data_IF_547446870853
#
_entry.id   IF_547446870853
#
_cell.length_a   1.000
_cell.length_b   1.000
_cell.length_c   1.000
_cell.angle_alpha   90.00
_cell.angle_beta   90.00
_cell.angle_gamma   90.00
#
_symmetry.space_group_name_H-M   'P 1'
#
loop_
_entity.id
_entity.type
_entity.pdbx_description
1 polymer ?
#
# COMPACT_ATOMS: atom_id res chain seq x y z
N UNK A 1 63.91 -13.78 -14.29
CA UNK A 1 62.81 -12.81 -14.84
C UNK A 1 61.54 -13.40 -15.46
N UNK A 2 60.45 -13.33 -14.23
CA UNK A 2 59.04 -13.73 -14.09
C UNK A 2 58.10 -12.41 -14.70
N UNK A 3 57.24 -12.87 -15.81
CA UNK A 3 56.46 -11.95 -16.52
C UNK A 3 55.21 -12.35 -15.93
N UNK A 4 54.66 -11.55 -15.21
CA UNK A 4 53.35 -11.65 -14.68
C UNK A 4 51.48 -11.04 -15.60
N UNK A 5 51.00 -12.32 -16.52
CA UNK A 5 49.94 -12.05 -17.46
C UNK A 5 48.95 -11.83 -16.17
N UNK A 6 48.67 -10.49 -15.72
CA UNK A 6 47.47 -10.21 -15.62
C UNK A 6 46.52 -9.87 -16.71
N UNK A 7 45.26 -10.61 -16.63
CA UNK A 7 44.32 -11.03 -17.14
C UNK A 7 42.60 -10.36 -16.37
N UNK A 8 42.38 -8.92 -17.07
CA UNK A 8 41.67 -8.22 -16.61
C UNK A 8 40.07 -9.12 -17.30
N UNK A 9 39.61 -9.77 -15.95
CA UNK A 9 38.07 -9.73 -16.60
C UNK A 9 37.12 -8.96 -16.21
N UNK A 10 36.88 -8.24 -17.56
CA UNK A 10 35.43 -7.37 -17.27
C UNK A 10 34.16 -7.85 -16.85
N UNK A 11 33.62 -7.75 -16.11
CA UNK A 11 31.86 -8.15 -15.57
C UNK A 11 31.58 -7.03 -16.49
N UNK A 12 30.49 -7.22 -17.07
CA UNK A 12 29.58 -7.02 -17.79
C UNK A 12 28.24 -7.19 -16.60
N UNK A 13 28.12 -5.60 -15.93
CA UNK A 13 27.36 -5.76 -15.19
C UNK A 13 25.96 -5.25 -15.98
N UNK A 14 25.16 -6.63 -16.52
CA UNK A 14 23.80 -6.63 -17.11
C UNK A 14 23.10 -5.51 -16.67
N UNK A 15 22.96 -4.14 -17.09
CA UNK A 15 21.69 -3.27 -16.45
C UNK A 15 20.61 -3.98 -16.74
N UNK A 16 20.03 -4.69 -15.93
CA UNK A 16 18.11 -4.62 -16.32
C UNK A 16 17.72 -2.83 -16.70
N UNK A 17 17.32 -3.42 -17.81
CA UNK A 17 16.19 -2.21 -18.06
C UNK A 17 14.76 -2.38 -17.05
N UNK A 18 15.21 -1.80 -16.38
CA UNK A 18 13.88 -1.64 -15.47
C UNK A 18 12.70 -0.86 -16.08
N UNK A 19 11.89 -1.12 -16.45
CA UNK A 19 10.62 -0.51 -17.31
C UNK A 19 10.03 0.59 -16.35
N UNK A 20 9.99 1.72 -16.82
CA UNK A 20 9.87 2.96 -16.41
C UNK A 20 8.67 2.92 -15.30
N UNK A 21 8.42 3.02 -14.36
CA UNK A 21 7.05 3.26 -13.61
C UNK A 21 6.17 3.97 -13.98
N UNK A 22 5.12 3.57 -14.27
CA UNK A 22 4.35 5.11 -14.49
C UNK A 22 3.92 5.39 -13.15
N UNK A 23 3.88 6.79 -13.33
CA UNK A 23 3.60 7.53 -11.86
C UNK A 23 2.01 8.39 -12.73
N UNK A 24 0.97 8.05 -12.21
CA UNK A 24 -0.28 8.85 -12.00
C UNK A 24 -0.80 8.91 -10.67
N UNK A 25 -1.64 10.52 -11.22
CA UNK A 25 -2.22 11.13 -10.00
C UNK A 25 -3.69 10.23 -9.39
N UNK A 26 -4.11 9.79 -7.91
CA UNK A 26 -5.00 9.39 -7.87
C UNK A 26 -5.80 10.15 -6.40
N UNK A 27 -7.17 10.63 -6.90
CA UNK A 27 -7.66 10.63 -5.53
C UNK A 27 -7.76 9.58 -4.88
N UNK A 28 -7.30 9.69 -3.12
CA UNK A 28 -7.39 8.88 -2.46
C UNK A 28 -8.66 8.79 -1.82
N UNK A 29 -9.53 8.33 -1.38
CA UNK A 29 -10.48 7.89 -0.15
C UNK A 29 -10.71 6.60 1.16
N UNK A 30 -9.99 6.87 2.32
CA UNK A 30 -9.67 6.20 3.18
C UNK A 30 -11.17 5.90 3.68
N UNK A 31 -10.65 4.92 4.69
CA UNK A 31 -11.77 4.33 5.76
C UNK A 31 -11.15 3.71 6.53
N UNK A 32 -11.42 3.79 8.12
CA UNK A 32 -10.75 2.81 9.27
C UNK A 32 -10.98 1.86 9.16
N UNK A 33 -9.85 1.09 9.39
CA UNK A 33 -9.76 -0.67 9.72
C UNK A 33 -9.78 -1.13 10.81
N UNK A 34 -10.83 -2.33 11.37
CA UNK A 34 -10.23 -2.51 12.75
C UNK A 34 -10.61 -3.86 12.74
N UNK A 35 -9.51 -4.30 13.49
CA UNK A 35 -9.82 -5.68 13.80
C UNK A 35 -9.46 -6.03 15.10
N UNK A 36 -11.16 -6.59 15.21
CA UNK A 36 -11.37 -6.82 16.77
C UNK A 36 -11.01 -8.39 17.34
N UNK A 37 -10.23 -8.21 18.66
CA UNK A 37 -10.11 -9.84 18.80
C UNK A 37 -10.60 -9.48 20.53
N UNK A 38 -11.43 -10.57 20.89
CA UNK A 38 -12.26 -10.54 22.34
C UNK A 38 -12.38 -9.37 22.78
N UNK A 39 -12.93 -8.58 22.21
CA UNK A 39 -13.87 -7.37 22.17
C UNK A 39 -12.83 -6.39 21.75
N UNK A 40 -11.49 -6.60 21.67
CA UNK A 40 -10.65 -5.33 21.77
C UNK A 40 -9.76 -4.80 20.47
N UNK A 41 -9.62 -3.87 20.24
CA UNK A 41 -8.55 -3.96 18.89
C UNK A 41 -7.48 -4.71 19.09
N UNK A 42 -7.20 -5.51 18.11
CA UNK A 42 -5.86 -6.16 17.63
C UNK A 42 -4.75 -5.84 16.64
N UNK A 43 -5.87 -4.67 15.73
CA UNK A 43 -4.95 -3.67 14.58
C UNK A 43 -6.05 -2.66 14.00
N UNK A 44 -5.03 -1.14 13.71
CA UNK A 44 -6.22 -0.53 13.58
C UNK A 44 -5.10 0.11 12.19
N UNK A 45 -5.87 0.31 11.27
CA UNK A 45 -5.40 1.02 9.55
C UNK A 45 -6.48 1.59 9.07
N UNK A 46 -6.17 1.89 7.85
CA UNK A 46 -6.69 2.62 7.07
C UNK A 46 -6.81 1.83 5.34
N UNK A 47 -7.81 1.81 5.40
CA UNK A 47 -8.18 1.34 3.45
C UNK A 47 -8.47 2.20 2.92
N UNK A 48 -7.54 2.64 1.94
CA UNK A 48 -7.75 3.66 0.70
C UNK A 48 -8.73 2.52 -0.31
N UNK A 49 -9.15 3.33 -1.47
CA UNK A 49 -9.74 3.15 -2.58
C UNK A 49 -9.32 4.77 -2.95
N UNK A 50 -8.17 4.31 -4.50
CA UNK A 50 -8.11 5.20 -4.98
C UNK A 50 -8.41 5.10 -6.38
N UNK A 51 -8.93 6.45 -7.38
CA UNK A 51 -9.80 6.81 -8.48
C UNK A 51 -8.08 7.41 -9.44
N UNK A 52 -7.52 7.07 -10.34
CA UNK A 52 -7.22 7.75 -11.13
C UNK A 52 -7.86 9.00 -11.62
N UNK A 53 -7.33 10.08 -11.75
CA UNK A 53 -7.85 11.45 -12.50
C UNK A 53 -7.57 10.89 -14.33
N UNK A 54 -8.66 11.14 -14.41
CA UNK A 54 -8.82 11.02 -15.91
C UNK A 54 -8.12 11.84 -16.92
N UNK A 55 -7.34 11.16 -17.57
CA UNK A 55 -6.59 11.96 -18.99
C UNK A 55 -7.10 13.20 -19.67
N UNK A 56 -8.25 12.95 -19.62
CA UNK A 56 -9.88 13.98 -20.44
C UNK A 56 -11.09 13.25 -20.28
N UNK A 57 -11.59 14.55 -19.62
CA UNK A 57 -13.16 14.46 -19.13
C UNK A 57 -13.88 14.34 -20.24
N UNK A 58 -13.61 14.19 -21.58
CA UNK A 58 -14.63 13.97 -22.74
C UNK A 58 -14.38 12.60 -23.68
N UNK A 59 -13.16 11.45 -22.53
CA UNK A 59 -13.14 10.27 -23.06
C UNK A 59 -14.36 9.05 -22.02
N UNK A 60 -15.62 9.10 -22.45
CA UNK A 60 -16.29 7.94 -21.60
C UNK A 60 -15.96 6.82 -21.36
N UNK A 61 -15.27 6.18 -22.91
CA UNK A 61 -14.61 4.84 -22.68
C UNK A 61 -13.25 4.87 -22.19
N UNK A 62 -12.87 5.87 -21.88
CA UNK A 62 -11.60 6.10 -20.89
C UNK A 62 -11.48 4.69 -19.90
N UNK A 63 -10.18 4.10 -19.76
CA UNK A 63 -10.50 3.16 -18.52
C UNK A 63 -9.05 3.72 -17.88
N UNK A 64 -9.90 3.39 -16.52
CA UNK A 64 -9.66 3.93 -15.29
C UNK A 64 -8.39 2.92 -14.12
N UNK A 65 -7.53 3.23 -13.78
CA UNK A 65 -7.22 2.15 -12.49
C UNK A 65 -7.76 2.61 -11.51
N UNK A 66 -8.08 1.94 -10.90
CA UNK A 66 -8.79 1.94 -9.46
C UNK A 66 -7.61 1.24 -8.36
N UNK A 67 -7.01 1.90 -7.57
CA UNK A 67 -5.82 1.20 -7.14
C UNK A 67 -6.92 0.61 -6.17
N UNK A 68 -7.12 -0.38 -4.75
CA UNK A 68 -7.76 -0.47 -3.66
C UNK A 68 -6.60 -1.10 -2.73
N UNK A 69 -6.49 -0.99 -1.34
CA UNK A 69 -5.56 -1.41 -0.60
C UNK A 69 -5.72 -0.67 0.82
N UNK A 70 -5.06 -1.89 1.59
CA UNK A 70 -5.23 -1.42 2.85
C UNK A 70 -3.70 -1.64 4.00
N UNK A 71 -3.24 -0.60 4.94
CA UNK A 71 -2.19 -0.59 5.83
C UNK A 71 -2.64 -0.46 7.26
N UNK A 72 -2.12 -1.84 8.03
CA UNK A 72 -2.66 -1.72 9.68
C UNK A 72 -1.52 -1.68 10.35
N UNK A 73 -1.37 -1.44 11.88
CA UNK A 73 -0.46 -1.75 12.74
C UNK A 73 -1.36 -3.03 13.42
N UNK A 74 -0.27 -4.17 13.68
CA UNK A 74 -1.12 -4.66 14.58
C UNK A 74 -0.88 -4.80 16.39
N UNK A 75 -1.06 -5.61 17.46
CA UNK A 75 -1.02 -5.60 18.38
C UNK A 75 0.60 -6.16 18.70
N UNK A 76 0.67 -6.97 18.22
CA UNK A 76 2.58 -7.51 17.85
C UNK A 76 3.33 -6.59 17.45
N UNK A 77 3.14 -5.33 17.10
CA UNK A 77 3.96 -4.00 16.54
C UNK A 77 3.93 -4.15 15.27
N UNK A 78 3.83 -5.15 14.39
CA UNK A 78 3.98 -5.51 13.36
C UNK A 78 2.85 -4.37 12.15
N UNK A 79 3.44 -4.16 10.93
CA UNK A 79 2.42 -3.60 9.99
C UNK A 79 1.96 -5.21 9.05
N UNK A 80 0.35 -5.33 8.87
CA UNK A 80 -0.17 -5.95 7.37
C UNK A 80 -0.46 -4.71 6.31
N UNK A 81 0.11 -5.22 5.60
CA UNK A 81 -0.69 -4.48 3.85
C UNK A 81 -1.11 -5.47 3.48
N UNK A 82 -2.56 -4.90 2.70
CA UNK A 82 -3.19 -5.60 1.37
C UNK A 82 -3.56 -4.77 0.47
N UNK A 83 -3.03 -5.39 -1.00
CA UNK A 83 -3.53 -4.89 -2.09
C UNK A 83 -4.21 -5.26 -3.19
N UNK A 84 -4.94 -4.73 -3.75
CA UNK A 84 -6.11 -5.12 -5.09
C UNK A 84 -5.50 -4.15 -6.19
N UNK A 85 -6.03 -4.33 -7.46
CA UNK A 85 -5.62 -3.57 -8.55
C UNK A 85 -7.73 -3.29 -9.04
N UNK A 86 -7.75 -2.89 -9.68
CA UNK A 86 -8.62 -2.66 -10.60
C UNK A 86 -9.15 -1.90 -11.80
N UNK A 87 -9.81 -2.32 -12.93
CA UNK A 87 -10.05 -1.28 -13.99
C UNK A 87 -11.21 -0.92 -13.89
N UNK A 88 -11.83 0.42 -14.33
CA UNK A 88 -13.09 0.56 -14.52
C UNK A 88 -13.30 1.61 -16.17
N UNK A 89 -14.17 2.15 -16.30
CA UNK A 89 -14.60 2.73 -18.04
C UNK A 89 -14.53 4.05 -17.29
N UNK A 90 -14.61 4.58 -17.69
CA UNK A 90 -14.90 6.41 -17.19
C UNK A 90 -16.88 6.54 -17.25
N UNK A 91 -16.94 6.04 -18.04
CA UNK A 91 -18.93 6.19 -18.34
C UNK A 91 -19.64 5.04 -17.07
N UNK A 92 -18.47 3.76 -16.31
CA UNK A 92 -19.12 3.03 -15.72
C UNK A 92 -18.88 3.55 -14.44
N UNK A 93 -18.30 4.54 -14.22
CA UNK A 93 -17.97 5.13 -12.85
C UNK A 93 -18.69 5.89 -12.23
N UNK A 94 -19.61 6.60 -13.59
CA UNK A 94 -21.11 7.39 -13.36
C UNK A 94 -22.00 6.69 -13.39
N UNK A 95 -22.18 5.98 -13.35
CA UNK A 95 -23.47 5.18 -13.83
C UNK A 95 -23.05 3.65 -12.64
N UNK A 96 -22.64 3.71 -11.84
CA UNK A 96 -22.85 2.28 -10.88
C UNK A 96 -22.15 0.99 -11.68
N UNK A 97 -21.50 1.28 -12.64
CA UNK A 97 -20.90 0.29 -12.99
C UNK A 97 -19.87 -0.32 -12.63
N UNK A 98 -19.32 -2.22 -13.10
CA UNK A 98 -18.58 -2.95 -12.18
C UNK A 98 -17.59 -2.23 -12.51
N UNK A 99 -16.18 -2.34 -11.34
CA UNK A 99 -14.69 -2.22 -11.60
C UNK A 99 -14.57 -3.66 -11.81
N UNK A 100 -13.22 -4.11 -12.90
CA UNK A 100 -13.10 -5.69 -13.41
C UNK A 100 -11.55 -5.64 -12.60
N UNK A 101 -11.34 -6.95 -11.36
CA UNK A 101 -10.18 -6.80 -10.78
C UNK A 101 -9.28 -7.54 -12.11
N UNK A 102 -7.92 -6.90 -11.66
CA UNK A 102 -6.92 -7.41 -12.24
C UNK A 102 -5.66 -7.90 -11.17
N UNK A 103 -5.14 -9.27 -11.91
CA UNK A 103 -4.36 -9.66 -11.19
C UNK A 103 -2.98 -8.64 -11.08
N UNK A 104 -2.56 -8.77 -9.48
CA UNK A 104 -1.54 -8.38 -9.48
C UNK A 104 -0.79 -8.88 -9.05
N UNK A 105 1.33 -8.76 -9.39
CA UNK A 105 1.99 -9.51 -9.20
C UNK A 105 2.79 -9.46 -7.28
N UNK A 106 2.54 -8.06 -7.06
CA UNK A 106 3.38 -7.27 -6.17
C UNK A 106 3.02 -6.08 -5.68
N UNK A 107 2.81 -5.66 -4.69
CA UNK A 107 2.60 -4.17 -4.14
C UNK A 107 3.67 -3.51 -3.23
N UNK A 108 3.88 -1.79 -3.05
CA UNK A 108 3.86 -1.47 -2.12
C UNK A 108 2.98 -0.13 -1.53
N UNK A 109 3.33 0.39 -0.29
CA UNK A 109 3.05 1.82 -0.04
C UNK A 109 4.16 2.23 0.40
N UNK A 110 4.29 3.55 0.75
CA UNK A 110 5.27 4.69 1.29
C UNK A 110 4.42 6.31 1.37
N UNK A 111 4.60 6.95 2.00
CA UNK A 111 4.96 8.18 2.56
C UNK A 111 5.88 9.17 1.75
N UNK A 112 5.35 10.69 1.49
CA UNK A 112 6.31 10.92 0.88
C UNK A 112 7.29 11.27 1.59
N UNK A 113 8.82 11.07 0.79
CA UNK A 113 10.35 11.01 1.83
C UNK A 113 10.30 9.88 2.60
N UNK A 114 10.24 8.94 2.48
CA UNK A 114 9.56 8.00 3.33
C UNK A 114 10.06 6.32 2.29
N UNK A 115 10.84 5.09 3.14
CA UNK A 115 10.96 4.04 2.66
C UNK A 115 9.68 3.43 1.99
N UNK A 116 9.49 3.06 0.72
CA UNK A 116 8.59 1.52 0.61
C UNK A 116 8.29 0.49 1.94
N UNK A 117 7.01 -0.16 2.09
CA UNK A 117 6.50 -1.32 2.39
C UNK A 117 7.35 -2.16 2.06
N UNK A 118 8.07 -3.45 3.07
CA UNK A 118 8.57 -4.44 2.17
C UNK A 118 8.16 -5.59 2.92
N UNK A 119 8.02 -7.07 2.31
CA UNK A 119 7.49 -7.71 2.93
C UNK A 119 8.41 -8.78 3.46
N UNK A 120 8.37 -8.53 4.91
CA UNK A 120 9.12 -9.78 6.18
C UNK A 120 9.27 -10.98 6.03
N UNK A 121 7.66 -10.95 5.61
CA UNK A 121 7.47 -12.67 5.51
C UNK A 121 6.81 -12.78 4.16
N UNK A 122 6.69 -13.56 3.04
CA UNK A 122 6.54 -13.96 1.72
C UNK A 122 5.30 -13.59 1.49
N UNK A 123 4.58 -13.09 0.10
CA UNK A 123 3.68 -12.16 -0.08
C UNK A 123 2.57 -13.31 -0.13
N UNK A 124 1.56 -13.77 0.29
CA UNK A 124 0.56 -14.39 -0.08
C UNK A 124 -1.46 -13.90 -0.65
N UNK A 125 -1.54 -14.64 -1.15
CA UNK A 125 -3.21 -14.43 -1.48
C UNK A 125 -3.74 -13.91 -0.24
N UNK A 126 -4.85 -12.79 -0.53
CA UNK A 126 -5.84 -12.60 0.61
C UNK A 126 -7.12 -13.33 0.19
N UNK A 127 -7.74 -13.21 1.28
CA UNK A 127 -9.79 -13.35 0.85
C UNK A 127 -10.26 -13.51 -0.29
N UNK A 128 -9.48 -12.22 -1.74
CA UNK A 128 -9.92 -12.46 -2.44
C UNK A 128 -9.16 -12.77 -3.32
N UNK A 129 -9.17 -13.75 -4.50
CA UNK A 129 -8.08 -14.26 -5.21
C UNK A 129 -7.13 -13.65 -5.73
N UNK A 130 -7.47 -12.53 -6.36
CA UNK A 130 -7.12 -11.72 -6.85
C UNK A 130 -6.11 -10.34 -5.97
N UNK A 131 -6.15 -10.59 -4.55
CA UNK A 131 -5.96 -9.46 -3.69
C UNK A 131 -4.74 -10.06 -2.85
N UNK A 132 -3.16 -9.22 -2.64
CA UNK A 132 -2.43 -9.93 -1.94
C UNK A 132 -2.09 -9.40 -0.61
N UNK A 133 -1.20 -9.77 0.26
CA UNK A 133 -1.31 -9.38 1.64
C UNK A 133 0.03 -9.88 1.96
N UNK A 134 1.16 -9.08 2.69
CA UNK A 134 2.29 -9.02 3.40
C UNK A 134 2.36 -8.46 4.90
N UNK A 135 2.73 -9.04 5.67
CA UNK A 135 3.43 -8.33 6.80
C UNK A 135 5.03 -7.32 6.54
N UNK A 136 4.89 -6.35 7.12
CA UNK A 136 5.84 -5.20 7.26
C UNK A 136 6.72 -4.84 8.64
N UNK A 137 7.78 -4.18 8.56
CA UNK A 137 7.86 -3.84 9.99
C UNK A 137 6.37 -2.64 9.95
N UNK A 138 6.70 -2.16 11.03
CA UNK A 138 5.61 -1.49 12.18
C UNK A 138 6.28 0.02 12.04
N UNK A 139 7.14 0.08 11.46
CA UNK A 139 8.23 1.77 11.20
C UNK A 139 7.12 2.70 9.95
N UNK A 140 7.18 1.60 8.81
CA UNK A 140 6.71 2.38 7.72
C UNK A 140 5.31 2.48 7.58
N UNK A 141 4.01 1.52 8.72
CA UNK A 141 2.68 1.64 8.84
C UNK A 141 2.69 2.87 9.71
N UNK A 142 3.16 3.24 10.78
CA UNK A 142 3.60 4.30 11.32
C UNK A 142 3.67 6.07 11.06
N UNK A 143 4.35 5.92 9.46
CA UNK A 143 4.87 6.62 9.07
C UNK A 143 3.35 7.30 7.48
N UNK A 144 2.89 5.99 7.30
CA UNK A 144 1.57 5.83 6.58
C UNK A 144 0.45 6.60 7.02
N UNK A 145 0.27 6.28 7.98
CA UNK A 145 -0.69 6.51 9.42
C UNK A 145 -0.68 8.24 9.53
N UNK A 146 0.94 8.09 9.30
CA UNK A 146 1.16 9.85 10.74
C UNK A 146 0.66 10.85 8.74
N UNK A 147 1.19 10.69 7.59
CA UNK A 147 1.16 10.86 6.39
C UNK A 147 -0.57 11.35 5.92
N UNK A 148 -1.15 10.02 6.66
CA UNK A 148 -2.68 9.83 6.44
C UNK A 148 -3.21 11.41 7.18
N UNK A 149 -3.08 11.74 8.28
CA UNK A 149 -3.84 12.46 9.15
C UNK A 149 -3.31 13.44 9.13
N UNK A 150 -1.54 13.79 8.77
CA UNK A 150 -1.10 15.24 8.82
C UNK A 150 -1.32 15.68 6.99
N UNK A 151 -2.60 14.63 6.21
CA UNK A 151 -3.11 15.40 5.12
C UNK A 151 -1.39 15.39 4.02
N UNK A 152 -0.42 14.45 4.29
CA UNK A 152 0.58 14.53 3.22
C UNK A 152 0.43 13.50 2.36
N UNK A 153 1.30 13.74 1.46
CA UNK A 153 0.45 12.45 -0.15
C UNK A 153 1.87 11.17 -0.16
N UNK A 154 0.86 10.23 0.09
CA UNK A 154 1.25 8.79 -0.17
C UNK A 154 1.21 8.32 -1.48
N UNK A 155 2.27 7.33 -1.55
CA UNK A 155 2.29 6.51 -2.56
C UNK A 155 1.93 5.10 -2.79
N UNK A 156 0.90 4.78 -3.71
CA UNK A 156 0.78 3.10 -3.81
C UNK A 156 0.83 2.58 -5.23
N UNK A 157 1.89 1.63 -4.78
CA UNK A 157 2.51 1.11 -6.21
C UNK A 157 1.66 -0.58 -6.59
N UNK A 158 1.46 -0.76 -7.68
CA UNK A 158 0.66 -2.17 -8.17
C UNK A 158 1.72 -2.55 -9.25
N UNK A 159 1.87 -3.75 -9.06
CA UNK A 159 2.83 -4.60 -10.97
C UNK A 159 2.05 -5.29 -10.74
N UNK A 160 1.05 -5.59 -12.15
CA UNK A 160 0.41 -6.46 -12.52
C UNK A 160 0.93 -7.79 -13.38
N UNK A 161 0.35 -8.87 -13.51
CA UNK A 161 1.18 -9.78 -13.93
C UNK A 161 1.37 -9.81 -15.55
N UNK A 162 0.47 -8.74 -16.04
CA UNK A 162 0.65 -7.91 -17.55
C UNK A 162 2.41 -7.47 -18.01
N UNK A 163 2.91 -6.91 -16.49
CA UNK A 163 3.51 -6.80 -16.67
C UNK A 163 3.93 -4.76 -16.65
N UNK A 164 2.92 -4.52 -15.91
CA UNK A 164 2.72 -2.85 -16.08
C UNK A 164 2.82 -2.19 -14.53
N UNK A 165 3.70 -1.76 -14.12
CA UNK A 165 4.01 -0.96 -13.04
C UNK A 165 3.28 0.15 -12.98
N UNK A 166 2.28 0.36 -11.75
CA UNK A 166 1.99 1.68 -11.61
C UNK A 166 1.65 2.16 -10.70
N UNK A 167 2.49 3.41 -10.48
CA UNK A 167 2.81 3.95 -9.04
C UNK A 167 1.85 5.17 -8.83
N UNK A 168 0.93 4.97 -8.41
CA UNK A 168 -0.63 5.63 -7.33
C UNK A 168 -0.11 7.21 -6.52
N UNK A 169 -0.06 8.22 -6.79
CA UNK A 169 0.23 9.31 -5.98
C UNK A 169 -1.22 10.51 -5.10
N UNK A 170 -0.89 10.86 -4.47
CA UNK A 170 -2.06 11.29 -3.50
C UNK A 170 -2.17 11.72 -2.22
N UNK A 171 -3.42 12.25 -1.76
CA UNK A 171 -3.73 12.76 -0.44
C UNK A 171 -4.80 12.03 -0.18
N UNK A 172 -4.88 10.90 1.22
CA UNK A 172 -6.22 10.58 1.60
C UNK A 172 -6.80 10.91 2.61
N UNK A 173 -7.91 11.21 1.88
CA UNK A 173 -9.01 11.94 2.32
C UNK A 173 -9.89 11.20 3.23
N UNK A 174 -10.50 11.64 4.78
CA UNK A 174 -11.11 11.11 5.35
C UNK A 174 -12.18 11.73 6.18
N UNK A 175 -13.06 11.76 6.50
CA UNK A 175 -14.14 12.62 7.19
C UNK A 175 -13.99 12.25 8.56
N UNK A 176 -14.02 13.74 9.34
CA UNK A 176 -13.95 13.98 10.74
C UNK A 176 -14.62 12.57 11.68
N UNK A 177 -15.47 11.94 11.33
CA UNK A 177 -15.75 10.89 12.03
C UNK A 177 -15.13 9.66 12.18
N UNK A 178 -14.54 9.60 10.56
CA UNK A 178 -13.40 8.53 10.58
C UNK A 178 -12.15 8.62 10.85
N UNK A 179 -11.67 9.88 10.95
CA UNK A 179 -10.66 10.68 11.61
C UNK A 179 -10.32 9.96 13.06
N UNK A 180 -12.11 10.62 13.71
CA UNK A 180 -12.12 10.38 15.40
C UNK A 180 -12.19 8.99 15.86
N UNK A 181 -12.62 7.79 14.69
CA UNK A 181 -12.99 6.62 15.08
C UNK A 181 -11.42 5.62 14.70
N UNK A 182 -10.95 6.53 13.77
CA UNK A 182 -9.28 5.89 13.91
C UNK A 182 -8.15 6.00 14.69
N UNK A 183 -8.49 7.48 15.29
CA UNK A 183 -7.61 8.14 16.72
C UNK A 183 -7.99 7.03 17.84
N UNK A 184 -9.41 6.95 17.88
CA UNK A 184 -9.72 6.20 19.00
C UNK A 184 -9.32 4.67 19.10
N UNK A 185 -9.02 4.09 17.99
CA UNK A 185 -8.64 2.46 17.84
C UNK A 185 -7.07 2.78 18.01
N UNK A 186 -6.28 3.83 17.44
CA UNK A 186 -5.16 3.68 17.69
C UNK A 186 -4.50 3.99 19.53
N UNK A 187 -5.56 4.80 19.50
CA UNK A 187 -5.15 5.18 21.06
C UNK A 187 -5.15 3.52 21.83
N UNK A 188 -6.79 2.89 21.51
CA UNK A 188 -6.66 1.85 22.61
C UNK A 188 -5.47 1.05 22.36
N UNK A 189 -5.24 0.70 21.16
CA UNK A 189 -4.64 -0.39 20.31
C UNK A 189 -2.86 -0.32 21.24
N UNK A 190 -2.39 0.96 21.26
CA UNK A 190 -1.49 1.69 21.91
C UNK A 190 -1.21 1.60 23.43
N UNK A 191 -2.37 1.33 23.90
CA UNK A 191 -2.44 1.11 25.55
C UNK A 191 -2.37 -0.30 25.68
N UNK A 192 -2.70 -1.51 24.97
CA UNK A 192 -2.85 -2.87 25.20
C UNK A 192 -1.39 -2.80 24.47
N UNK A 193 -0.79 -2.69 23.52
CA UNK A 193 0.74 -2.66 23.41
C UNK A 193 1.95 -2.10 24.21
N UNK A 194 1.44 -1.20 24.97
CA UNK A 194 2.23 -0.99 26.36
C UNK A 194 2.05 -1.75 27.49
N UNK A 195 1.02 -2.24 27.41
CA UNK A 195 0.57 -3.59 28.56
C UNK A 195 1.49 -4.53 28.52
N UNK A 196 1.33 -5.23 27.11
CA UNK A 196 2.09 -6.39 27.28
C UNK A 196 3.73 -6.23 26.89
N UNK A 197 4.20 -5.64 26.68
CA UNK A 197 5.49 -4.82 27.43
C UNK A 197 5.88 -4.67 28.59
N UNK A 198 5.19 -4.63 28.83
CA UNK A 198 4.88 -4.57 30.50
C UNK A 198 4.64 -6.12 31.43
N UNK A 199 4.18 -6.74 30.85
CA UNK A 199 3.71 -8.13 31.30
C UNK A 199 5.39 -9.13 31.25
N UNK A 200 6.08 -8.73 30.21
CA UNK A 200 6.79 -9.97 29.25
C UNK A 200 8.43 -9.38 29.92
N UNK A 201 8.48 -8.11 30.60
CA UNK A 201 9.25 -7.93 31.77
C UNK A 201 9.66 -8.88 33.57
N UNK A 202 8.24 -9.20 33.23
CA UNK A 202 7.97 -9.72 34.62
C UNK A 202 8.21 -11.32 34.95
#
# INVERSE_FOLDING_TARGET
MFKFVFTFIFFIVAVEKTNAEVMMQANFIGQPVMLMTDGRPNSCGIRIIGYQTPSSNNNPEEELWVPDGSFMIQRSGYGLVKALGYKIKLKDMLNNGEAIGKPIKSFWFKAEGEKATVPVLPIQPGENPLSLLYATDGESITALIDAVFSQKVIQFALKFDSGTDIAFYGKVSLTNDEITQSLACMKELYSLMESDVKKDQR
#
